data_IF_693558129239
#
_entry.id   IF_693558129239
#
_cell.length_a   1.000
_cell.length_b   1.000
_cell.length_c   1.000
_cell.angle_alpha   90.00
_cell.angle_beta   90.00
_cell.angle_gamma   90.00
#
_symmetry.space_group_name_H-M   'P 1'
#
loop_
_entity.id
_entity.type
_entity.pdbx_description
1 polymer ?
#
# COMPACT_ATOMS: atom_id res chain seq x y z
N UNK A 1 7.03 -23.15 -2.34
CA UNK A 1 5.87 -21.41 -2.51
C UNK A 1 6.19 -20.93 -1.12
N UNK A 2 6.71 -19.45 -1.42
CA UNK A 2 7.16 -19.02 0.22
C UNK A 2 6.03 -18.63 0.47
N UNK A 3 4.68 -18.35 0.44
CA UNK A 3 3.92 -18.34 1.25
C UNK A 3 3.70 -19.43 2.07
N UNK A 4 3.47 -20.91 1.40
CA UNK A 4 3.37 -21.94 2.09
C UNK A 4 5.05 -22.04 2.78
N UNK A 5 5.82 -21.55 3.02
CA UNK A 5 7.06 -22.16 3.51
C UNK A 5 6.94 -22.14 5.54
N UNK A 6 7.38 -23.09 6.28
CA UNK A 6 7.11 -23.30 7.58
C UNK A 6 7.83 -21.82 7.94
N UNK A 7 7.90 -21.45 9.21
CA UNK A 7 8.32 -20.06 10.06
C UNK A 7 9.49 -20.25 9.75
N UNK A 8 10.52 -21.21 10.43
CA UNK A 8 11.67 -21.44 10.91
C UNK A 8 12.33 -21.33 9.37
N UNK A 9 11.74 -21.87 8.32
CA UNK A 9 12.40 -22.18 7.40
C UNK A 9 12.47 -21.11 6.46
N UNK A 10 11.37 -20.12 6.60
CA UNK A 10 11.18 -18.41 6.09
C UNK A 10 12.15 -17.64 6.72
N UNK A 11 12.72 -17.95 8.15
CA UNK A 11 13.06 -17.06 8.52
C UNK A 11 14.89 -17.56 8.41
N UNK A 12 15.26 -18.71 8.41
CA UNK A 12 17.00 -19.41 7.65
C UNK A 12 17.04 -18.70 6.19
N UNK A 13 16.00 -18.85 5.44
CA UNK A 13 16.09 -18.21 4.14
C UNK A 13 16.18 -16.61 3.96
N UNK A 14 15.48 -15.93 4.98
CA UNK A 14 15.89 -14.41 4.70
C UNK A 14 16.90 -14.22 5.23
N UNK A 15 17.42 -14.90 6.42
CA UNK A 15 19.20 -14.70 7.16
C UNK A 15 19.95 -14.67 6.63
N UNK A 16 19.81 -15.56 5.52
CA UNK A 16 20.44 -16.18 4.82
C UNK A 16 20.84 -15.30 3.37
N UNK A 17 19.87 -14.51 2.85
CA UNK A 17 19.91 -13.98 1.98
C UNK A 17 20.61 -12.42 2.35
N UNK A 18 20.05 -11.66 3.39
CA UNK A 18 20.71 -10.83 4.07
C UNK A 18 22.08 -10.70 4.29
N UNK A 19 22.21 -11.37 4.96
CA UNK A 19 23.79 -12.19 4.56
C UNK A 19 24.86 -12.17 3.39
N UNK A 20 24.59 -12.65 2.79
CA UNK A 20 24.50 -12.68 1.65
C UNK A 20 24.81 -11.33 0.52
N UNK A 21 23.58 -10.36 0.81
CA UNK A 21 23.17 -8.68 0.21
C UNK A 21 24.28 -8.24 1.05
N UNK A 22 25.26 -8.57 2.75
CA UNK A 22 25.67 -7.67 3.01
C UNK A 22 25.31 -6.78 4.05
N UNK A 23 23.99 -7.17 4.22
CA UNK A 23 23.32 -6.01 4.85
C UNK A 23 23.03 -6.67 6.57
N UNK A 24 23.22 -7.62 6.90
CA UNK A 24 24.05 -7.97 8.18
C UNK A 24 25.53 -8.44 7.94
N UNK A 25 26.42 -8.37 9.14
CA UNK A 25 27.52 -9.34 8.72
C UNK A 25 27.26 -10.78 8.89
N UNK A 26 28.27 -11.59 8.47
CA UNK A 26 28.13 -12.79 8.39
C UNK A 26 27.97 -13.49 9.29
N UNK A 27 28.82 -13.33 10.49
CA UNK A 27 28.63 -13.69 11.98
C UNK A 27 28.01 -13.11 13.04
N UNK A 28 26.81 -12.63 12.34
CA UNK A 28 25.53 -11.66 13.05
C UNK A 28 24.81 -12.65 13.61
N UNK A 29 24.29 -12.56 15.14
CA UNK A 29 23.90 -13.39 15.64
C UNK A 29 21.81 -12.74 15.44
N UNK A 30 21.14 -13.93 14.77
CA UNK A 30 19.86 -13.14 15.25
C UNK A 30 19.15 -13.23 16.03
N UNK A 31 18.64 -12.50 17.02
CA UNK A 31 18.39 -12.73 18.60
C UNK A 31 16.96 -12.77 18.63
N UNK A 32 15.58 -12.24 17.85
CA UNK A 32 14.26 -12.41 17.41
C UNK A 32 14.23 -12.61 15.90
N UNK A 33 12.66 -13.12 16.00
CA UNK A 33 12.15 -12.99 14.35
C UNK A 33 10.86 -13.12 14.62
N UNK A 34 10.47 -12.81 13.67
CA UNK A 34 8.83 -12.41 13.58
C UNK A 34 8.31 -12.56 12.13
N UNK A 35 7.58 -13.24 11.66
CA UNK A 35 6.99 -13.48 10.69
C UNK A 35 5.14 -13.38 10.46
N UNK A 36 4.95 -12.60 9.33
CA UNK A 36 3.47 -11.93 9.37
C UNK A 36 2.94 -12.44 7.93
N UNK A 37 1.88 -12.90 8.01
CA UNK A 37 1.48 -12.98 6.42
C UNK A 37 -0.13 -12.13 6.72
N UNK A 38 0.27 -11.51 5.58
CA UNK A 38 -1.00 -10.26 5.31
C UNK A 38 -1.61 -10.73 4.01
N UNK A 39 -2.45 -11.41 4.31
CA UNK A 39 -3.27 -11.17 2.99
C UNK A 39 -3.92 -10.23 2.43
N UNK A 40 -3.79 -10.37 0.63
CA UNK A 40 -4.67 -8.49 0.29
C UNK A 40 -4.18 -7.52 0.75
N UNK A 41 -2.57 -7.57 1.09
CA UNK A 41 -2.04 -6.51 1.68
C UNK A 41 -1.98 -5.09 0.35
N UNK A 42 -2.01 -5.53 -1.23
CA UNK A 42 -2.31 -4.26 -2.04
C UNK A 42 -2.89 -4.56 -2.45
N UNK A 43 -3.16 -3.24 -3.10
CA UNK A 43 -4.66 -3.74 -4.20
C UNK A 43 -4.12 -3.89 -5.92
N UNK A 44 -5.01 -4.60 -6.39
CA UNK A 44 -4.81 -5.60 -7.99
C UNK A 44 -5.11 -4.48 -9.01
N UNK A 45 -4.33 -3.80 -10.15
CA UNK A 45 -4.59 -2.91 -10.89
C UNK A 45 -5.34 -3.88 -12.16
N UNK A 46 -5.85 -5.06 -12.51
CA UNK A 46 -6.04 -5.91 -13.60
C UNK A 46 -7.41 -6.20 -13.13
N UNK A 47 -7.96 -6.53 -14.35
CA UNK A 47 -9.01 -7.10 -14.89
C UNK A 47 -10.21 -6.01 -14.94
N UNK A 48 -10.93 -6.19 -14.33
CA UNK A 48 -12.43 -4.91 -14.12
C UNK A 48 -11.41 -3.16 -13.53
N UNK A 49 -10.59 -3.58 -13.06
CA UNK A 49 -9.92 -2.27 -12.58
C UNK A 49 -10.25 -0.84 -13.09
N UNK A 50 -9.97 -1.17 -14.77
CA UNK A 50 -10.34 0.12 -15.69
C UNK A 50 -11.73 0.84 -15.74
N UNK A 51 -12.83 -0.10 -14.90
CA UNK A 51 -13.95 0.42 -13.92
C UNK A 51 -13.92 0.84 -13.00
N UNK A 52 -12.81 1.39 -12.47
CA UNK A 52 -13.10 1.97 -10.83
C UNK A 52 -14.00 2.74 -10.86
N UNK A 53 -14.18 3.67 -11.79
CA UNK A 53 -14.84 4.69 -11.86
C UNK A 53 -15.89 5.05 -12.03
N UNK A 54 -16.89 3.82 -12.50
CA UNK A 54 -17.78 3.62 -12.04
C UNK A 54 -18.68 2.99 -10.34
N UNK A 55 -17.38 2.54 -10.01
CA UNK A 55 -17.77 1.80 -8.67
C UNK A 55 -17.71 3.23 -7.87
N UNK A 56 -16.89 4.05 -8.13
CA UNK A 56 -16.72 5.92 -7.35
C UNK A 56 -17.80 6.12 -7.33
N UNK A 57 -18.19 6.66 -8.71
CA UNK A 57 -19.29 7.57 -9.16
C UNK A 57 -20.84 6.65 -8.09
N UNK A 58 -20.73 5.62 -7.95
CA UNK A 58 -21.78 4.92 -7.44
C UNK A 58 -21.65 5.05 -6.07
N UNK A 59 -20.57 4.99 -5.34
CA UNK A 59 -20.17 5.33 -3.89
C UNK A 59 -20.32 6.64 -3.71
N UNK A 60 -19.94 7.22 -4.45
CA UNK A 60 -20.17 9.20 -3.98
C UNK A 60 -21.60 9.54 -4.26
N UNK A 61 -22.72 8.75 -4.27
CA UNK A 61 -24.05 8.70 -3.79
C UNK A 61 -24.61 8.70 -2.88
N UNK A 62 -23.92 8.40 -1.86
CA UNK A 62 -24.15 8.30 -0.54
C UNK A 62 -23.70 9.36 0.44
N UNK A 63 -24.05 10.02 1.26
CA UNK A 63 -23.63 11.05 1.12
C UNK A 63 -22.83 11.32 2.76
N UNK A 64 -22.83 9.97 3.50
CA UNK A 64 -22.27 9.46 4.27
C UNK A 64 -21.48 8.44 4.61
N UNK A 65 -21.05 8.50 3.16
CA UNK A 65 -19.72 7.32 3.50
C UNK A 65 -19.10 7.88 2.39
N UNK A 66 -17.82 7.64 3.19
CA UNK A 66 -16.50 8.49 2.76
C UNK A 66 -15.56 6.97 2.63
N UNK A 67 -14.12 6.74 1.40
CA UNK A 67 -13.84 5.91 1.08
C UNK A 67 -12.11 6.77 1.46
N UNK A 68 -11.49 5.91 2.45
CA UNK A 68 -9.93 6.46 2.78
C UNK A 68 -9.30 5.48 2.41
N UNK A 69 -7.84 5.90 2.29
CA UNK A 69 -6.84 4.88 2.69
C UNK A 69 -6.60 4.22 1.80
N UNK A 70 -5.96 2.99 1.72
CA UNK A 70 -5.61 2.19 0.98
C UNK A 70 -6.68 1.31 0.56
N UNK A 71 -7.02 0.80 1.36
CA UNK A 71 -8.05 -0.31 0.83
C UNK A 71 -9.43 0.59 0.48
N UNK A 72 -9.84 1.72 1.42
CA UNK A 72 -10.78 2.11 1.02
C UNK A 72 -11.30 2.96 -0.24
N UNK A 73 -9.75 3.33 -1.13
CA UNK A 73 -10.30 3.78 -2.20
C UNK A 73 -9.44 2.82 -3.29
N UNK A 74 -9.28 1.39 -2.90
CA UNK A 74 -8.70 0.54 -4.13
C UNK A 74 -7.33 1.11 -4.84
N UNK A 75 -6.68 2.15 -3.84
CA UNK A 75 -5.27 2.37 -4.64
C UNK A 75 -4.10 2.18 -3.76
N UNK A 76 -3.12 2.37 -4.90
CA UNK A 76 -1.46 2.04 -3.73
C UNK A 76 -1.22 3.41 -3.03
N UNK A 77 -1.57 3.55 -1.78
CA UNK A 77 -1.65 4.55 -1.12
C UNK A 77 -0.17 4.52 0.30
N UNK A 78 0.10 5.24 0.17
CA UNK A 78 1.61 5.03 1.25
C UNK A 78 0.88 5.46 2.48
N UNK A 79 1.73 5.70 3.31
CA UNK A 79 1.00 5.97 4.92
C UNK A 79 0.60 7.71 4.67
N UNK A 80 1.17 8.36 4.19
CA UNK A 80 1.29 9.54 4.06
C UNK A 80 -0.33 10.19 3.52
N UNK A 81 -0.26 9.37 1.68
CA UNK A 81 -1.50 9.57 1.54
C UNK A 81 -2.78 8.95 1.88
N UNK A 82 -2.90 7.40 3.25
CA UNK A 82 -3.87 7.34 3.81
C UNK A 82 -4.59 8.34 4.65
N UNK A 83 -3.52 8.87 5.69
CA UNK A 83 -3.72 10.03 5.75
C UNK A 83 -4.66 11.22 5.49
N UNK A 84 -3.91 11.73 4.56
CA UNK A 84 -4.49 12.58 4.26
C UNK A 84 -5.41 12.59 3.36
N UNK A 85 -5.65 10.93 3.17
CA UNK A 85 -7.35 11.36 2.47
C UNK A 85 -8.45 10.79 3.73
N UNK A 86 -7.82 10.98 4.99
CA UNK A 86 -8.80 10.94 6.30
C UNK A 86 -8.57 12.58 6.56
N UNK A 87 -7.81 13.55 6.21
CA UNK A 87 -7.87 14.64 6.86
C UNK A 87 -8.67 15.52 5.82
N UNK A 88 -8.69 15.04 4.63
CA UNK A 88 -9.74 15.84 3.47
C UNK A 88 -10.99 15.35 3.98
N UNK A 89 -11.43 14.29 4.14
CA UNK A 89 -12.98 13.96 4.80
C UNK A 89 -12.99 14.08 5.92
N UNK A 90 -12.12 14.04 7.08
CA UNK A 90 -12.37 15.22 7.98
C UNK A 90 -12.65 16.68 7.81
N UNK A 91 -12.09 17.34 7.21
CA UNK A 91 -12.29 18.63 6.77
C UNK A 91 -13.83 18.86 6.12
N UNK A 92 -14.07 18.11 4.83
CA UNK A 92 -15.32 17.79 4.31
C UNK A 92 -16.75 18.12 5.58
N UNK A 93 -16.58 17.09 6.36
CA UNK A 93 -17.29 16.70 7.23
C UNK A 93 -17.55 17.69 8.05
N UNK A 94 -16.81 18.56 8.72
CA UNK A 94 -16.86 19.58 9.65
C UNK A 94 -17.14 21.20 8.73
N UNK A 95 -16.74 21.04 7.51
CA UNK A 95 -17.09 22.49 6.45
C UNK A 95 -18.24 21.94 5.85
N UNK A 96 -19.37 21.13 6.02
CA UNK A 96 -20.15 20.43 5.23
C UNK A 96 -20.28 20.55 3.64
N UNK A 97 -18.93 20.18 3.46
CA UNK A 97 -18.87 19.58 1.71
C UNK A 97 -19.56 18.79 1.53
N UNK A 98 -20.08 18.65 0.09
CA UNK A 98 -20.39 17.57 -0.13
C UNK A 98 -19.63 17.02 -1.40
N UNK A 99 -19.44 17.62 -1.70
CA UNK A 99 -18.46 16.71 -2.94
C UNK A 99 -17.22 16.03 -2.30
N UNK A 100 -16.47 15.03 -2.64
CA UNK A 100 -15.73 14.38 -1.96
C UNK A 100 -14.25 14.16 -3.50
N UNK A 101 -13.78 14.98 -4.25
CA UNK A 101 -13.35 14.98 -5.29
C UNK A 101 -11.67 15.34 -4.93
N UNK A 102 -11.67 15.97 -3.63
CA UNK A 102 -10.72 16.08 -2.69
C UNK A 102 -9.87 15.12 -2.35
N UNK A 103 -10.92 14.25 -1.67
CA UNK A 103 -10.17 13.11 -0.71
C UNK A 103 -9.79 11.67 -2.17
N UNK A 104 -10.55 11.67 -3.22
CA UNK A 104 -10.21 11.34 -4.06
C UNK A 104 -8.95 11.48 -5.00
N UNK A 105 -8.77 12.72 -4.62
CA UNK A 105 -7.27 13.87 -5.78
C UNK A 105 -6.47 13.46 -5.04
N UNK A 106 -6.14 12.79 -3.81
CA UNK A 106 -4.82 13.14 -3.28
C UNK A 106 -4.00 11.77 -3.63
N UNK A 107 -4.47 11.08 -4.37
CA UNK A 107 -3.47 10.07 -5.22
C UNK A 107 -3.86 9.55 -6.28
N UNK A 108 -3.72 9.96 -7.47
CA UNK A 108 -3.41 9.81 -9.07
C UNK A 108 -2.96 8.97 -9.61
N UNK A 109 -1.86 8.38 -9.07
CA UNK A 109 -1.07 7.37 -9.74
C UNK A 109 -2.28 6.24 -9.88
N UNK A 110 -1.88 6.12 -11.47
CA UNK A 110 -2.32 4.89 -11.92
C UNK A 110 -1.81 3.63 -11.94
N UNK A 111 -0.20 3.91 -11.87
CA UNK A 111 0.39 2.73 -11.73
C UNK A 111 1.94 3.03 -10.69
N UNK A 112 2.26 1.88 -10.25
CA UNK A 112 3.42 2.43 -8.82
C UNK A 112 4.75 2.28 -9.61
N UNK A 113 5.03 3.26 -10.17
CA UNK A 113 6.54 3.44 -10.16
C UNK A 113 7.53 3.46 -9.09
N UNK A 114 8.14 2.77 -8.81
CA UNK A 114 9.40 2.51 -7.71
C UNK A 114 10.42 3.32 -9.13
N UNK A 115 10.94 4.71 -9.02
CA UNK A 115 12.17 4.93 -9.47
C UNK A 115 13.75 3.88 -9.42
N UNK A 116 13.96 3.58 -10.10
CA UNK A 116 14.86 2.92 -10.30
C UNK A 116 16.13 3.65 -9.88
N UNK A 117 16.80 3.61 -9.28
CA UNK A 117 17.94 4.34 -9.03
C UNK A 117 19.49 4.07 -9.59
N UNK A 118 19.25 3.79 -11.14
CA UNK A 118 19.75 3.15 -12.05
C UNK A 118 19.99 4.47 -12.93
N UNK A 119 20.71 6.07 -12.70
CA UNK A 119 21.34 6.68 -12.97
C UNK A 119 22.55 7.27 -12.02
N UNK A 120 23.75 6.25 -12.07
CA UNK A 120 25.31 6.95 -12.14
C UNK A 120 26.28 5.57 -12.79
N UNK A 121 26.20 5.61 -13.71
CA UNK A 121 27.60 5.07 -14.17
C UNK A 121 27.92 5.49 -15.58
N UNK A 122 28.31 7.00 -15.52
CA UNK A 122 29.18 7.52 -16.61
C UNK A 122 30.95 7.55 -15.86
#
# INVERSE_FOLDING_TARGET
>A
DFWNMGETECVDFAVKELKSMGVIDADAKVLDSHRERVQKAYPAYFDTYDRIDELVEYLNTFSNLYCVGRNGQHRYNNMDHSMATSFETVSNILSGKQTKENIWSVNTEAEYHEESSDENKN
#
